data_IF_117735520121
#
_entry.id   IF_117735520121
#
_cell.length_a   1.000
_cell.length_b   1.000
_cell.length_c   1.000
_cell.angle_alpha   90.00
_cell.angle_beta   90.00
_cell.angle_gamma   90.00
#
_symmetry.space_group_name_H-M   'P 1'
#
loop_
_entity.id
_entity.type
_entity.pdbx_description
1 polymer ?
#
# COMPACT_ATOMS: atom_id res chain seq x y z
N UNK A 1 25.26 20.21 3.12
CA UNK A 1 24.56 20.79 2.20
C UNK A 1 25.22 21.65 0.77
N UNK A 2 24.64 21.31 -0.46
CA UNK A 2 25.00 22.23 -1.44
C UNK A 2 24.20 23.33 -1.57
N UNK A 3 24.66 24.50 -1.49
CA UNK A 3 23.98 25.98 -1.70
C UNK A 3 23.12 25.59 -3.50
N UNK A 4 21.87 25.03 -3.51
CA UNK A 4 21.07 25.31 -4.99
C UNK A 4 21.24 27.03 -5.34
N UNK A 5 22.05 27.40 -5.94
CA UNK A 5 21.67 29.05 -6.75
C UNK A 5 20.91 28.73 -7.12
N UNK A 6 19.54 29.93 -6.83
CA UNK A 6 18.77 30.59 -7.01
C UNK A 6 18.27 30.73 -8.62
N UNK A 7 16.94 30.17 -9.25
CA UNK A 7 16.35 30.49 -10.57
C UNK A 7 15.57 31.59 -10.17
N UNK A 8 15.86 32.23 -10.77
CA UNK A 8 14.78 33.38 -10.46
C UNK A 8 13.26 33.84 -10.63
N UNK A 9 12.91 32.77 -11.61
CA UNK A 9 11.73 32.28 -11.45
C UNK A 9 10.97 30.99 -11.09
N UNK A 10 9.86 31.29 -10.00
CA UNK A 10 9.23 30.23 -9.15
C UNK A 10 9.18 29.03 -9.84
N UNK A 11 9.43 27.87 -9.26
CA UNK A 11 8.56 26.54 -10.04
C UNK A 11 7.39 26.60 -10.69
N UNK A 12 7.10 26.00 -11.92
CA UNK A 12 5.87 25.63 -11.77
C UNK A 12 5.13 24.74 -11.52
N UNK A 13 4.00 24.85 -11.13
CA UNK A 13 2.48 23.62 -10.46
C UNK A 13 3.42 21.94 -11.00
N UNK A 14 3.52 21.80 -12.50
CA UNK A 14 3.86 20.56 -12.44
C UNK A 14 5.22 20.15 -12.05
N UNK A 15 6.48 21.27 -12.33
CA UNK A 15 7.41 20.89 -11.45
C UNK A 15 7.95 21.00 -9.78
N UNK A 16 6.92 21.38 -9.19
CA UNK A 16 6.34 21.12 -7.65
C UNK A 16 5.85 20.02 -7.91
N UNK A 17 4.80 19.15 -8.65
CA UNK A 17 4.41 17.79 -8.33
C UNK A 17 5.35 16.99 -8.67
N UNK A 18 6.63 17.05 -9.70
CA UNK A 18 7.34 16.01 -9.84
C UNK A 18 8.63 15.95 -8.74
N UNK A 19 8.39 17.37 -8.23
CA UNK A 19 9.62 17.09 -7.30
C UNK A 19 9.34 16.70 -6.15
N UNK A 20 8.14 17.11 -5.67
CA UNK A 20 7.01 16.75 -4.44
C UNK A 20 6.61 14.68 -4.79
N UNK A 21 6.73 14.03 -6.05
CA UNK A 21 7.14 12.63 -6.19
C UNK A 21 8.17 12.13 -5.74
N UNK A 22 9.42 13.03 -6.58
CA UNK A 22 10.94 12.70 -6.72
C UNK A 22 11.29 12.65 -4.79
N UNK A 23 10.65 13.53 -4.14
CA UNK A 23 10.95 13.50 -2.91
C UNK A 23 10.39 12.44 -2.18
N UNK A 24 9.09 12.35 -1.99
CA UNK A 24 8.47 11.24 -1.22
C UNK A 24 9.38 9.71 -1.25
N UNK A 25 9.61 9.44 -2.92
CA UNK A 25 10.03 8.05 -3.01
C UNK A 25 11.58 8.16 -3.11
N UNK A 26 12.61 9.22 -2.67
CA UNK A 26 13.86 9.59 -2.30
C UNK A 26 13.84 9.02 -0.71
N UNK A 27 12.85 9.58 0.37
CA UNK A 27 12.41 9.10 1.37
C UNK A 27 12.37 7.40 1.65
N UNK A 28 11.71 7.08 0.96
CA UNK A 28 12.17 5.41 0.45
C UNK A 28 13.57 4.51 -0.71
N UNK A 29 14.14 5.33 -0.70
CA UNK A 29 15.58 5.13 -1.09
C UNK A 29 15.14 4.06 -2.64
N UNK A 30 14.01 4.55 -3.26
CA UNK A 30 13.53 4.66 -5.01
C UNK A 30 13.48 5.81 -5.94
N UNK A 31 14.63 5.33 -6.85
CA UNK A 31 14.80 6.56 -7.75
C UNK A 31 13.22 6.07 -8.93
N UNK A 32 12.61 6.35 -9.80
CA UNK A 32 11.91 6.61 -10.24
C UNK A 32 12.06 6.36 -12.03
N UNK A 33 11.39 5.87 -12.97
CA UNK A 33 11.55 6.30 -14.31
C UNK A 33 10.50 7.13 -14.38
N UNK A 34 10.01 8.05 -15.38
CA UNK A 34 9.74 8.63 -16.21
C UNK A 34 8.13 8.58 -15.74
N UNK A 35 7.96 7.24 -16.21
CA UNK A 35 6.46 6.87 -16.57
C UNK A 35 6.19 6.58 -15.22
N UNK A 36 7.05 5.98 -13.84
CA UNK A 36 6.74 5.86 -12.41
C UNK A 36 6.59 7.49 -12.21
N UNK A 37 7.02 8.46 -12.52
CA UNK A 37 6.89 9.50 -11.92
C UNK A 37 5.32 10.70 -12.51
N UNK A 38 5.19 9.96 -13.56
CA UNK A 38 4.33 10.39 -14.82
C UNK A 38 2.70 9.69 -13.77
N UNK A 39 3.01 7.95 -13.36
CA UNK A 39 1.79 7.70 -12.60
C UNK A 39 1.51 8.10 -11.36
N UNK A 40 2.77 8.09 -10.64
CA UNK A 40 2.67 8.41 -9.25
C UNK A 40 2.88 9.99 -9.08
N UNK A 41 2.45 11.12 -9.74
CA UNK A 41 2.32 12.37 -9.87
C UNK A 41 1.42 13.01 -8.51
N UNK A 42 2.51 13.80 -8.02
CA UNK A 42 1.59 14.28 -6.79
C UNK A 42 0.54 15.45 -7.39
N UNK A 43 -0.64 15.63 -6.72
CA UNK A 43 -1.58 16.44 -7.45
C UNK A 43 -1.60 17.48 -7.63
N UNK A 44 -1.40 18.08 -8.86
CA UNK A 44 -1.85 19.42 -9.20
C UNK A 44 -3.16 19.78 -10.29
N UNK A 45 -3.15 21.33 -10.44
CA UNK A 45 -4.73 21.50 -11.03
C UNK A 45 -5.14 21.05 -12.55
N UNK A 46 -4.60 20.64 -13.53
CA UNK A 46 -4.19 20.68 -14.47
C UNK A 46 -4.14 19.35 -15.19
N UNK A 47 -4.33 18.66 -15.92
CA UNK A 47 -4.23 17.59 -16.64
C UNK A 47 -2.75 17.81 -17.37
N UNK A 48 -2.15 16.80 -17.02
CA UNK A 48 -0.57 16.64 -17.75
C UNK A 48 -0.72 15.52 -18.52
N UNK A 49 0.09 15.47 -19.68
CA UNK A 49 0.31 14.62 -20.59
C UNK A 49 1.68 14.27 -20.16
N UNK A 50 2.20 12.48 -20.78
CA UNK A 50 3.51 12.07 -20.62
C UNK A 50 4.50 12.52 -20.99
N UNK A 51 4.21 13.00 -22.16
CA UNK A 51 4.90 14.11 -23.34
C UNK A 51 6.01 15.19 -22.78
N UNK A 52 4.57 16.16 -21.97
CA UNK A 52 4.70 17.52 -21.51
C UNK A 52 5.32 17.17 -19.83
N UNK A 53 5.46 16.37 -19.47
CA UNK A 53 6.42 15.87 -18.06
C UNK A 53 7.63 15.20 -18.51
N UNK A 54 7.78 14.87 -19.51
CA UNK A 54 8.89 13.86 -19.72
C UNK A 54 9.69 15.42 -20.80
N UNK A 55 9.41 16.67 -20.78
CA UNK A 55 9.82 17.57 -21.40
C UNK A 55 10.31 18.48 -20.28
N UNK A 56 9.52 18.57 -19.60
CA UNK A 56 9.91 19.41 -18.02
C UNK A 56 11.01 18.75 -17.84
N UNK A 57 10.81 17.22 -17.36
CA UNK A 57 12.02 16.51 -16.85
C UNK A 57 13.36 16.57 -17.73
N UNK A 58 13.21 17.02 -19.03
CA UNK A 58 14.84 17.35 -19.41
C UNK A 58 14.85 18.80 -19.92
N UNK A 59 14.51 20.00 -19.55
CA UNK A 59 14.32 21.23 -20.37
C UNK A 59 14.48 22.10 -18.67
N UNK A 60 13.55 21.87 -18.20
CA UNK A 60 13.36 22.36 -16.40
C UNK A 60 14.57 22.91 -15.97
N UNK A 61 14.89 24.05 -16.12
CA UNK A 61 16.22 24.39 -15.26
C UNK A 61 15.80 23.69 -13.69
N UNK A 62 15.12 24.33 -13.10
CA UNK A 62 14.44 24.11 -11.84
C UNK A 62 14.67 22.94 -11.38
N UNK A 63 14.46 21.90 -12.52
CA UNK A 63 14.58 20.14 -12.26
C UNK A 63 15.80 19.59 -12.48
N UNK A 64 16.63 20.33 -12.94
CA UNK A 64 18.15 19.90 -13.71
C UNK A 64 18.43 20.52 -12.66
N UNK A 65 18.44 21.39 -11.74
CA UNK A 65 19.37 22.35 -10.74
C UNK A 65 18.92 20.82 -9.05
N UNK A 66 17.74 20.37 -9.25
CA UNK A 66 17.34 19.86 -7.72
C UNK A 66 17.14 18.20 -8.27
N UNK A 67 17.43 17.44 -9.55
CA UNK A 67 17.65 16.12 -9.96
C UNK A 67 18.54 15.50 -10.92
N UNK A 68 18.92 14.52 -10.84
CA UNK A 68 19.44 13.90 -11.60
C UNK A 68 18.95 12.60 -12.16
N UNK A 69 19.80 12.27 -13.55
CA UNK A 69 19.03 10.71 -14.24
C UNK A 69 20.16 10.19 -14.36
N UNK A 70 20.38 8.66 -14.20
CA UNK A 70 21.27 7.61 -15.12
C UNK A 70 20.08 6.42 -15.24
N UNK A 71 20.68 5.78 -16.48
CA UNK A 71 19.93 4.82 -17.02
C UNK A 71 18.16 4.79 -16.95
N UNK A 72 18.25 6.08 -17.15
CA UNK A 72 16.25 6.48 -17.64
C UNK A 72 15.74 6.52 -15.88
N UNK A 73 16.54 6.35 -15.00
CA UNK A 73 15.63 6.70 -13.31
C UNK A 73 16.02 8.12 -13.18
N UNK A 74 15.44 8.87 -12.46
CA UNK A 74 15.43 10.15 -12.01
C UNK A 74 15.73 9.82 -10.28
N UNK A 75 16.25 10.67 -9.68
CA UNK A 75 16.56 10.69 -8.63
C UNK A 75 17.11 12.18 -7.78
N UNK A 76 16.49 12.52 -6.26
CA UNK A 76 17.47 13.79 -6.32
C UNK A 76 19.14 14.02 -6.40
N UNK A 77 19.68 15.42 -6.24
CA UNK A 77 21.14 15.23 -6.39
C UNK A 77 22.19 14.42 -5.62
N UNK A 78 22.97 13.95 -5.32
CA UNK A 78 23.77 12.98 -4.88
C UNK A 78 23.12 11.67 -4.47
N UNK A 79 22.54 11.24 -5.06
CA UNK A 79 21.62 9.84 -4.87
C UNK A 79 22.05 9.50 -5.56
N UNK A 80 22.36 9.16 -6.91
CA UNK A 80 23.20 8.02 -7.46
C UNK A 80 23.34 6.51 -7.36
N UNK A 81 23.93 6.21 -6.27
CA UNK A 81 24.13 4.89 -5.65
C UNK A 81 22.80 4.04 -5.35
N UNK A 82 21.39 4.70 -5.30
CA UNK A 82 20.23 4.55 -5.59
C UNK A 82 20.15 3.75 -6.85
N UNK A 83 20.38 3.85 -8.03
CA UNK A 83 20.40 3.05 -8.77
C UNK A 83 20.80 1.34 -9.39
N UNK A 84 22.30 1.24 -8.64
CA UNK A 84 22.32 0.18 -8.17
C UNK A 84 21.84 -0.41 -7.31
N UNK A 85 21.01 0.16 -6.61
CA UNK A 85 20.41 -0.73 -5.83
C UNK A 85 18.86 -0.97 -6.01
N UNK A 86 18.05 -0.06 -6.98
CA UNK A 86 17.03 -0.02 -7.50
C UNK A 86 17.11 -1.75 -8.40
N UNK A 87 18.31 -2.19 -9.34
CA UNK A 87 18.07 -3.19 -9.64
C UNK A 87 17.81 -4.53 -9.14
N UNK A 88 18.75 -4.37 -7.85
CA UNK A 88 18.72 -5.58 -6.82
C UNK A 88 17.71 -5.91 -6.01
N UNK A 89 16.80 -4.27 -5.86
CA UNK A 89 15.87 -4.34 -4.99
C UNK A 89 14.36 -4.76 -5.94
N UNK A 90 14.38 -4.81 -7.03
CA UNK A 90 13.79 -5.34 -8.40
C UNK A 90 14.07 -6.77 -8.92
N UNK A 91 14.81 -7.14 -8.90
CA UNK A 91 15.17 -8.58 -8.31
C UNK A 91 15.14 -10.07 -7.67
N UNK A 92 14.76 -8.96 -6.22
CA UNK A 92 13.89 -9.32 -4.86
C UNK A 92 12.37 -9.43 -4.99
N UNK A 93 12.00 -8.08 -5.40
CA UNK A 93 10.90 -7.89 -5.86
C UNK A 93 9.76 -8.94 -6.59
N UNK A 94 10.50 -9.56 -7.95
CA UNK A 94 10.22 -10.39 -8.61
C UNK A 94 10.27 -11.74 -8.21
N UNK A 95 11.11 -12.35 -7.07
CA UNK A 95 11.05 -13.86 -6.38
C UNK A 95 10.10 -13.63 -5.34
N UNK A 96 9.68 -12.51 -4.71
CA UNK A 96 9.09 -12.91 -3.68
C UNK A 96 7.65 -12.21 -3.77
N UNK A 97 7.61 -11.83 -5.17
CA UNK A 97 5.98 -11.83 -6.27
C UNK A 97 5.58 -13.54 -5.93
N UNK A 98 6.59 -13.93 -6.56
CA UNK A 98 6.53 -15.72 -6.63
C UNK A 98 6.26 -16.10 -5.70
N UNK A 99 7.26 -15.77 -4.90
CA UNK A 99 7.15 -16.92 -3.31
C UNK A 99 5.54 -16.56 -2.63
N UNK A 100 5.14 -15.02 -2.89
CA UNK A 100 3.83 -14.09 -2.21
C UNK A 100 2.83 -15.18 -2.59
N UNK A 101 2.72 -15.00 -4.63
CA UNK A 101 1.63 -16.33 -4.97
C UNK A 101 1.37 -17.34 -4.26
N UNK A 102 2.61 -17.94 -4.64
CA UNK A 102 2.02 -19.39 -3.78
C UNK A 102 1.81 -19.80 -2.59
N UNK A 103 2.33 -18.81 -1.72
CA UNK A 103 2.06 -18.88 -0.52
C UNK A 103 0.32 -18.35 -0.12
N UNK A 104 0.48 -17.71 -0.77
CA UNK A 104 -1.16 -16.67 -0.98
C UNK A 104 -2.35 -18.21 -1.38
N UNK A 105 -2.15 -18.92 -2.29
CA UNK A 105 -3.11 -19.86 -2.84
C UNK A 105 -4.18 -20.37 -1.55
N UNK A 106 -3.55 -21.24 -0.79
CA UNK A 106 -4.55 -21.50 0.49
C UNK A 106 -5.70 -20.31 1.02
N UNK A 107 -5.53 -19.07 0.61
CA UNK A 107 -6.33 -17.89 1.17
C UNK A 107 -8.07 -18.21 0.51
N UNK A 108 -7.75 -18.90 -0.63
CA UNK A 108 -8.59 -19.05 -1.77
C UNK A 108 -10.14 -19.38 -1.00
N UNK A 109 -9.42 -20.57 -0.38
CA UNK A 109 -10.67 -21.95 0.37
C UNK A 109 -10.85 -21.01 1.86
N UNK A 110 -11.09 -19.71 2.17
CA UNK A 110 -11.11 -19.47 3.08
C UNK A 110 -11.99 -18.67 2.63
N UNK A 111 -12.94 -19.19 3.88
CA UNK A 111 -15.00 -18.67 4.47
C UNK A 111 -14.73 -16.68 4.53
N UNK A 112 -15.92 -16.68 4.06
CA UNK A 112 -15.76 -14.92 4.43
C UNK A 112 -15.07 -14.15 4.04
N UNK A 113 -13.61 -14.17 3.50
CA UNK A 113 -12.76 -13.39 2.43
C UNK A 113 -13.09 -13.48 1.25
N UNK A 114 -12.84 -12.34 0.70
CA UNK A 114 -13.68 -11.83 -0.26
C UNK A 114 -12.53 -11.06 -1.54
N UNK A 115 -12.02 -10.56 -0.70
CA UNK A 115 -10.39 -9.25 -1.67
C UNK A 115 -9.11 -9.72 -0.84
N UNK A 116 -8.15 -9.60 -1.42
CA UNK A 116 -6.86 -9.60 -0.53
C UNK A 116 -6.45 -8.74 -1.88
N UNK A 117 -5.46 -7.73 -1.43
CA UNK A 117 -4.53 -6.68 -2.29
C UNK A 117 -3.41 -6.76 -1.25
N UNK A 118 -2.19 -6.19 -2.16
CA UNK A 118 -0.73 -6.60 -1.27
C UNK A 118 -0.68 -4.48 -1.39
N UNK A 119 -0.02 -4.37 -0.13
CA UNK A 119 0.46 -3.15 0.15
C UNK A 119 2.37 -3.32 -0.22
N UNK A 120 2.16 -1.96 0.32
CA UNK A 120 4.15 -1.86 1.06
C UNK A 120 5.07 -1.84 -0.25
N UNK A 121 6.42 -2.04 0.18
CA UNK A 121 7.43 -1.97 -0.90
C UNK A 121 7.18 -2.87 -2.16
N UNK A 122 6.50 -3.95 -1.80
CA UNK A 122 6.62 -5.11 -3.09
C UNK A 122 5.82 -4.55 -4.13
N UNK A 123 4.53 -3.56 -4.42
CA UNK A 123 4.24 -2.96 -5.27
C UNK A 123 4.53 -1.93 -5.79
N UNK A 124 5.50 -1.39 -5.47
CA UNK A 124 6.49 -0.66 -6.44
C UNK A 124 7.79 -1.06 -6.44
N UNK A 125 8.28 -2.17 -6.40
CA UNK A 125 9.54 -3.08 -6.81
C UNK A 125 11.10 -2.38 -5.75
N UNK A 126 10.40 -1.82 -4.85
CA UNK A 126 11.02 -1.62 -3.64
C UNK A 126 11.62 -2.21 -2.70
N UNK A 127 11.30 -3.87 -2.51
CA UNK A 127 11.64 -4.56 -1.41
C UNK A 127 12.86 -5.41 -1.29
N UNK A 128 13.62 -5.43 -0.43
CA UNK A 128 14.54 -6.10 0.53
C UNK A 128 14.59 -7.25 1.20
N UNK A 129 15.40 -8.28 0.87
CA UNK A 129 15.68 -9.71 1.37
C UNK A 129 14.55 -9.99 2.54
N UNK A 130 14.51 -8.56 3.63
CA UNK A 130 13.82 -9.07 5.06
C UNK A 130 12.23 -8.09 5.12
N UNK A 131 11.81 -7.78 4.03
CA UNK A 131 10.71 -7.04 3.79
C UNK A 131 9.52 -8.66 3.77
N UNK A 132 8.28 -8.09 4.39
CA UNK A 132 7.31 -9.39 4.59
C UNK A 132 6.64 -8.63 3.27
N UNK A 133 5.06 -9.37 3.77
CA UNK A 133 4.19 -9.27 2.85
C UNK A 133 2.53 -8.44 3.33
N UNK A 134 2.64 -7.29 3.46
CA UNK A 134 1.58 -6.28 3.69
C UNK A 134 0.18 -6.69 2.42
N UNK A 135 -0.48 -7.16 3.70
CA UNK A 135 -1.92 -7.46 2.78
C UNK A 135 -3.07 -6.63 3.66
N UNK A 136 -3.90 -5.85 2.42
CA UNK A 136 -5.34 -5.34 2.97
C UNK A 136 -6.16 -6.45 2.36
N UNK A 137 -7.41 -6.91 3.48
CA UNK A 137 -8.19 -7.88 3.46
C UNK A 137 -9.39 -7.19 3.41
N UNK A 138 -10.57 -7.82 2.72
CA UNK A 138 -11.69 -7.44 2.32
C UNK A 138 -12.66 -8.55 2.80
N UNK A 139 -13.55 -8.49 4.11
CA UNK A 139 -14.30 -9.65 4.38
C UNK A 139 -15.49 -9.44 4.16
N UNK A 140 -16.50 -10.45 4.32
CA UNK A 140 -17.81 -10.41 3.76
C UNK A 140 -18.67 -9.47 5.07
N UNK A 141 -19.78 -8.29 5.47
CA UNK A 141 -20.17 -8.37 6.35
C UNK A 141 -20.22 -9.00 7.54
N UNK A 142 -20.18 -8.77 8.62
CA UNK A 142 -20.44 -9.37 10.21
C UNK A 142 -19.40 -10.85 9.89
N UNK A 143 -18.89 -10.78 9.43
CA UNK A 143 -17.52 -12.03 9.35
C UNK A 143 -16.14 -11.57 9.52
N UNK A 144 -15.69 -10.87 9.85
CA UNK A 144 -14.75 -9.83 9.80
C UNK A 144 -14.08 -10.85 11.35
N UNK A 145 -14.25 -10.78 12.66
CA UNK A 145 -13.63 -11.81 13.03
C UNK A 145 -13.16 -13.45 12.65
N UNK A 146 -14.36 -14.13 12.46
CA UNK A 146 -14.11 -15.19 12.22
C UNK A 146 -13.43 -15.21 10.56
N UNK A 147 -13.60 -14.86 9.63
CA UNK A 147 -12.38 -14.06 8.41
C UNK A 147 -10.88 -14.33 8.84
N UNK A 148 -10.73 -13.51 9.81
CA UNK A 148 -9.61 -12.80 10.51
C UNK A 148 -8.60 -14.32 11.17
N UNK A 149 -9.66 -14.57 12.17
CA UNK A 149 -9.34 -15.94 12.96
C UNK A 149 -8.64 -17.33 11.93
N UNK A 150 -9.72 -17.48 10.89
CA UNK A 150 -9.06 -18.28 10.06
C UNK A 150 -7.94 -18.23 9.38
N UNK A 151 -7.81 -16.98 8.59
CA UNK A 151 -6.66 -16.42 7.91
C UNK A 151 -5.61 -16.85 8.59
N UNK A 152 -5.20 -16.20 9.96
CA UNK A 152 -4.56 -16.39 10.82
C UNK A 152 -3.49 -17.85 11.21
N UNK A 153 -4.97 -18.68 11.38
CA UNK A 153 -4.93 -20.05 11.47
C UNK A 153 -4.29 -20.90 10.60
N UNK A 154 -4.98 -20.63 9.32
CA UNK A 154 -4.31 -20.83 8.14
C UNK A 154 -2.29 -20.47 7.68
N UNK A 155 -2.48 -19.32 7.98
CA UNK A 155 -0.99 -18.76 7.69
C UNK A 155 0.06 -19.01 9.05
N UNK A 156 -0.41 -19.26 10.31
CA UNK A 156 0.35 -19.50 11.06
C UNK A 156 0.66 -21.20 10.94
N UNK A 157 -0.76 -21.95 10.70
CA UNK A 157 0.05 -23.38 10.34
C UNK A 157 1.12 -23.51 9.39
N UNK A 158 1.10 -22.75 8.23
CA UNK A 158 2.30 -22.30 7.16
C UNK A 158 3.16 -21.73 7.84
N UNK A 159 3.17 -21.54 8.61
CA UNK A 159 4.74 -20.81 9.06
C UNK A 159 4.74 -19.55 8.32
N UNK A 160 4.14 -18.64 8.02
CA UNK A 160 4.20 -17.71 6.88
C UNK A 160 3.61 -16.51 7.52
N UNK A 161 2.72 -16.80 8.93
CA UNK A 161 2.74 -15.01 9.63
C UNK A 161 3.63 -14.55 10.26
N UNK A 162 3.83 -13.41 10.13
CA UNK A 162 5.08 -12.65 10.28
C UNK A 162 4.57 -12.34 12.20
N UNK A 163 5.63 -12.66 12.66
CA UNK A 163 5.43 -12.78 14.35
C UNK A 163 7.12 -12.26 15.03
N UNK A 164 6.81 -11.14 15.97
CA UNK A 164 7.79 -10.77 16.54
C UNK A 164 9.22 -10.13 15.79
N UNK A 165 10.85 -11.18 15.84
CA UNK A 165 11.66 -10.73 15.01
C UNK A 165 11.77 -11.23 13.64
N UNK A 166 10.68 -12.42 13.14
CA UNK A 166 10.35 -13.07 11.75
C UNK A 166 9.19 -12.52 10.82
N UNK A 167 10.19 -11.45 10.17
CA UNK A 167 9.12 -10.73 8.94
C UNK A 167 9.46 -11.22 7.49
N UNK A 168 10.84 -11.50 7.15
CA UNK A 168 10.97 -12.13 5.83
C UNK A 168 10.03 -12.79 5.45
N UNK A 169 9.79 -12.90 4.03
CA UNK A 169 8.62 -13.23 3.49
C UNK A 169 7.42 -14.23 3.87
N UNK A 170 6.87 -13.25 5.08
CA UNK A 170 5.91 -13.80 5.74
C UNK A 170 4.57 -12.56 5.68
N UNK A 171 3.17 -13.03 6.26
CA UNK A 171 2.05 -11.98 5.46
C UNK A 171 2.01 -11.52 6.98
N UNK A 172 2.00 -9.96 6.61
CA UNK A 172 1.56 -8.95 7.77
C UNK A 172 -0.05 -8.89 7.44
N UNK A 173 -1.21 -9.03 8.95
CA UNK A 173 -2.20 -9.28 8.53
C UNK A 173 -2.96 -7.75 8.98
N UNK A 174 -2.28 -6.80 8.39
CA UNK A 174 -2.60 -5.17 9.40
C UNK A 174 -3.96 -4.47 9.06
N UNK A 175 -4.61 -4.88 7.94
CA UNK A 175 -5.76 -3.93 7.40
C UNK A 175 -6.73 -4.94 7.03
N UNK A 176 -7.83 -4.72 7.77
CA UNK A 176 -8.80 -5.97 7.54
C UNK A 176 -10.13 -4.45 7.39
N UNK A 177 -11.15 -4.67 6.46
CA UNK A 177 -12.07 -3.87 6.01
C UNK A 177 -13.14 -4.98 5.86
N UNK A 178 -14.60 -4.70 5.38
CA UNK A 178 -15.76 -5.92 5.46
C UNK A 178 -16.30 -5.03 4.23
N UNK A 179 -17.54 -4.76 3.15
CA UNK A 179 -17.45 -4.93 1.89
C UNK A 179 -18.43 -3.94 2.11
N UNK A 180 -18.85 -3.49 3.26
CA UNK A 180 -20.04 -2.33 3.32
C UNK A 180 -19.19 -1.38 3.96
N UNK A 181 -17.83 -0.93 4.01
CA UNK A 181 -17.00 -0.09 5.30
C UNK A 181 -15.84 0.04 3.85
N UNK A 182 -15.47 0.20 2.65
CA UNK A 182 -14.31 -0.03 1.89
C UNK A 182 -13.62 1.50 1.94
N UNK A 183 -14.19 2.90 2.46
CA UNK A 183 -13.39 3.64 2.74
C UNK A 183 -12.60 3.43 3.52
N UNK A 184 -11.05 4.23 3.62
CA UNK A 184 -10.14 4.60 4.41
C UNK A 184 -10.53 5.40 5.02
N UNK A 185 -11.24 5.58 5.80
CA UNK A 185 -11.86 6.97 6.79
C UNK A 185 -10.24 7.65 7.51
N UNK A 186 -10.73 9.11 7.75
CA UNK A 186 -9.58 10.05 8.37
C UNK A 186 -9.67 9.53 9.94
N UNK A 187 -10.69 9.13 10.70
CA UNK A 187 -10.63 7.90 11.71
C UNK A 187 -10.32 7.29 12.20
N UNK A 188 -9.51 6.22 10.45
CA UNK A 188 -8.84 4.99 10.64
C UNK A 188 -7.48 5.27 10.32
N UNK A 189 -7.16 6.38 9.01
CA UNK A 189 -5.85 6.48 8.64
C UNK A 189 -5.60 7.49 8.03
N UNK A 190 -4.75 8.89 8.72
CA UNK A 190 -4.40 10.46 8.46
C UNK A 190 -4.49 9.97 6.94
N UNK A 191 -5.20 11.02 6.05
CA UNK A 191 -5.06 10.93 4.65
C UNK A 191 -4.47 11.95 4.39
N UNK A 192 -3.35 11.42 3.67
CA UNK A 192 -1.58 12.44 3.81
C UNK A 192 -1.28 11.78 2.13
N UNK A 193 0.17 11.93 1.61
CA UNK A 193 0.80 11.77 0.99
C UNK A 193 1.20 10.33 0.64
N UNK A 194 1.11 9.59 2.01
CA UNK A 194 1.79 8.32 2.74
C UNK A 194 0.88 7.25 2.41
N UNK A 195 -0.23 7.69 2.89
CA UNK A 195 -1.31 6.85 3.18
C UNK A 195 -1.97 6.73 1.34
N UNK A 196 -1.70 7.91 0.63
CA UNK A 196 -2.32 8.04 -0.63
C UNK A 196 -1.73 7.09 -2.08
N UNK A 197 -0.16 7.40 -1.22
CA UNK A 197 0.60 6.76 -2.09
C UNK A 197 0.36 4.76 -2.09
N UNK A 198 0.20 4.54 -0.52
CA UNK A 198 0.31 2.98 -0.05
C UNK A 198 -1.03 2.57 -0.33
N UNK A 199 -2.65 3.32 -0.82
CA UNK A 199 -3.74 2.49 -0.94
C UNK A 199 -3.78 2.90 -2.30
N UNK A 200 -3.22 3.94 -3.38
CA UNK A 200 -3.24 3.87 -4.56
C UNK A 200 -2.08 2.68 -5.26
N UNK A 201 -1.03 2.04 -4.78
CA UNK A 201 -0.72 1.42 -4.86
C UNK A 201 -0.99 -0.20 -4.76
N UNK A 202 -2.17 -0.26 -4.16
CA UNK A 202 -2.89 -1.54 -3.72
C UNK A 202 -2.71 -2.54 -5.19
N UNK A 203 -2.43 -3.79 -5.03
CA UNK A 203 -2.28 -5.07 -6.39
C UNK A 203 -3.08 -6.15 -6.21
N UNK A 204 -3.78 -6.20 -7.13
CA UNK A 204 -4.84 -6.94 -6.77
C UNK A 204 -4.22 -8.71 -6.78
N UNK A 205 -4.22 -9.26 -5.74
CA UNK A 205 -3.70 -10.68 -5.35
C UNK A 205 -5.20 -11.79 -5.60
N UNK A 206 -5.91 -11.59 -4.74
CA UNK A 206 -7.16 -12.40 -4.84
C UNK A 206 -8.46 -11.77 -4.88
N UNK A 207 -9.21 -12.39 -5.39
CA UNK A 207 -10.73 -11.60 -5.71
C UNK A 207 -11.79 -12.65 -5.49
N UNK A 208 -12.29 -13.02 -4.60
CA UNK A 208 -13.96 -14.13 -4.81
C UNK A 208 -15.08 -13.32 -5.04
N UNK A 209 -15.59 -11.76 -4.89
CA UNK A 209 -16.42 -10.88 -5.16
C UNK A 209 -16.20 -10.56 -6.23
N UNK A 210 -16.38 -10.71 -7.60
CA UNK A 210 -16.10 -9.84 -9.07
C UNK A 210 -16.42 -8.68 -8.39
N UNK A 211 -15.61 -7.66 -9.02
CA UNK A 211 -15.74 -6.30 -8.78
C UNK A 211 -15.34 -5.42 -8.11
N UNK A 212 -15.10 -5.97 -6.80
CA UNK A 212 -14.67 -5.62 -4.97
C UNK A 212 -13.69 -4.64 -5.32
N UNK A 213 -12.73 -4.71 -5.86
CA UNK A 213 -11.37 -4.27 -6.06
C UNK A 213 -11.88 -2.92 -6.71
N UNK A 214 -12.72 -2.65 -7.85
CA UNK A 214 -12.79 -1.63 -8.54
C UNK A 214 -13.66 -0.63 -7.27
N UNK A 215 -14.99 -1.22 -6.82
CA UNK A 215 -15.64 -0.33 -5.58
C UNK A 215 -14.64 -0.03 -4.45
N UNK A 216 -13.94 -0.76 -4.10
CA UNK A 216 -12.60 -0.32 -3.21
C UNK A 216 -11.98 1.04 -3.78
N UNK A 217 -11.46 0.94 -4.95
CA UNK A 217 -11.05 2.16 -5.87
C UNK A 217 -12.08 3.63 -5.51
N UNK A 218 -13.43 3.38 -6.15
CA UNK A 218 -14.03 4.28 -5.87
C UNK A 218 -14.47 5.16 -4.98
N UNK A 219 -14.78 3.91 -3.59
CA UNK A 219 -14.83 4.50 -2.40
C UNK A 219 -13.50 5.26 -1.82
N UNK A 220 -12.63 5.29 -2.55
CA UNK A 220 -11.30 6.04 -2.12
C UNK A 220 -11.21 7.16 -3.12
N UNK A 221 -12.05 7.45 -3.77
CA UNK A 221 -11.92 8.74 -4.30
C UNK A 221 -11.12 9.90 -4.01
N UNK A 222 -10.90 10.03 -2.43
CA UNK A 222 -10.04 10.59 -1.73
C UNK A 222 -8.58 11.08 -2.65
N UNK A 223 -8.56 9.73 -2.73
CA UNK A 223 -6.83 9.49 -3.09
C UNK A 223 -6.45 10.60 -4.93
N UNK A 224 -7.60 10.81 -5.29
CA UNK A 224 -7.37 12.19 -6.37
C UNK A 224 -7.23 13.55 -6.02
N UNK A 225 -7.25 14.28 -4.72
CA UNK A 225 -6.49 15.17 -3.64
C UNK A 225 -5.17 15.12 -3.72
N UNK A 226 -4.51 13.79 -3.60
CA UNK A 226 -3.18 13.83 -3.40
C UNK A 226 -2.23 12.93 -4.76
N UNK A 227 -3.14 12.20 -5.87
CA UNK A 227 -2.43 11.86 -6.51
C UNK A 227 -3.18 12.45 -8.20
N UNK A 228 -2.71 12.52 -9.13
CA UNK A 228 -2.88 13.12 -10.67
C UNK A 228 -3.55 12.22 -11.35
N UNK A 229 -2.84 11.29 -11.35
CA UNK A 229 -3.14 10.36 -12.24
C UNK A 229 -3.82 8.75 -11.97
N UNK A 230 -4.97 9.45 -10.32
CA UNK A 230 -5.28 8.13 -10.09
C UNK A 230 -7.18 8.14 -11.13
N UNK A 231 -7.36 6.70 -10.84
CA UNK A 231 -7.08 5.29 -10.58
C UNK A 231 -6.00 5.19 -11.61
N UNK A 232 -5.17 4.35 -11.12
CA UNK A 232 -3.88 3.75 -11.83
C UNK A 232 -4.30 2.75 -12.90
N UNK A 233 -3.87 2.54 -14.07
CA UNK A 233 -3.85 1.31 -15.24
C UNK A 233 -3.61 -0.16 -13.81
N UNK A 234 -4.48 -0.97 -13.90
CA UNK A 234 -4.51 -1.87 -12.88
C UNK A 234 -3.36 -3.51 -14.52
N UNK A 235 -2.44 -2.12 -14.86
CA UNK A 235 -1.54 -3.28 -15.42
C UNK A 235 -1.14 -4.90 -14.56
N UNK A 236 -1.14 -5.30 -13.55
CA UNK A 236 -0.92 -6.34 -12.84
C UNK A 236 -2.21 -7.43 -12.49
N UNK A 237 -2.58 -7.54 -13.81
CA UNK A 237 -3.12 -9.41 -13.89
C UNK A 237 -2.26 -10.31 -13.43
N UNK A 238 -0.89 -10.58 -14.28
CA UNK A 238 0.18 -11.37 -13.95
C UNK A 238 -0.14 -11.68 -12.66
N UNK A 239 -0.05 -10.65 -11.52
CA UNK A 239 -0.04 -10.42 -10.24
C UNK A 239 -1.05 -11.52 -9.45
N UNK A 240 -2.47 -11.67 -10.26
CA UNK A 240 -3.41 -12.39 -9.26
C UNK A 240 -3.60 -13.60 -9.06
N UNK A 241 -3.96 -14.39 -8.37
CA UNK A 241 -3.78 -15.62 -7.81
C UNK A 241 -5.27 -15.93 -8.37
N UNK A 242 -5.17 -17.00 -9.83
CA UNK A 242 -6.79 -17.71 -9.71
C UNK A 242 -7.76 -18.38 -8.56
N UNK A 243 -8.80 -18.40 -8.47
CA UNK A 243 -9.53 -19.05 -7.98
C UNK A 243 -10.12 -20.41 -8.25
N UNK A 244 -9.90 -21.23 -7.67
CA UNK A 244 -10.09 -22.86 -8.87
C UNK A 244 -11.77 -23.12 -8.12
N UNK A 245 -12.49 -23.58 -9.18
CA UNK A 245 -14.48 -23.89 -8.75
C UNK A 245 -13.78 -24.64 -7.20
N UNK A 246 -13.50 -25.66 -6.72
CA UNK A 246 -12.80 -26.62 -5.60
C UNK A 246 -13.18 -25.34 -4.53
N UNK A 247 -12.07 -24.76 -4.57
CA UNK A 247 -11.72 -23.32 -3.44
C UNK A 247 -12.99 -22.60 -3.13
N UNK A 248 -13.70 -22.39 -4.47
CA UNK A 248 -14.95 -21.37 -4.06
C UNK A 248 -15.97 -22.28 -3.82
N UNK A 249 -16.13 -23.65 -3.93
CA UNK A 249 -16.74 -24.76 -3.22
C UNK A 249 -17.03 -24.49 -2.34
N UNK A 250 -15.64 -25.12 -1.46
CA UNK A 250 -15.76 -25.62 -0.35
C UNK A 250 -15.65 -24.39 0.65
N UNK A 251 -14.73 -22.83 0.39
CA UNK A 251 -15.54 -21.86 0.95
C UNK A 251 -16.88 -21.38 0.73
N UNK A 252 -17.97 -21.54 0.11
CA UNK A 252 -18.72 -21.43 0.09
C UNK A 252 -20.05 -22.57 1.09
N UNK A 253 -19.65 -23.22 1.09
CA UNK A 253 -20.08 -24.59 1.78
C UNK A 253 -20.04 -24.20 3.45
N UNK A 254 -18.48 -24.06 3.45
CA UNK A 254 -18.59 -23.73 4.66
C UNK A 254 -18.94 -22.25 5.11
N UNK A 255 -19.38 -21.47 4.24
CA UNK A 255 -19.79 -20.05 4.70
C UNK A 255 -21.39 -20.22 4.55
N UNK A 256 -22.13 -21.01 3.87
CA UNK A 256 -23.39 -22.06 4.60
C UNK A 256 -23.65 -22.46 5.67
N UNK A 257 -22.77 -23.25 6.35
CA UNK A 257 -22.90 -23.85 7.57
C UNK A 257 -22.05 -22.60 8.81
N UNK A 258 -21.29 -21.67 8.65
CA UNK A 258 -21.26 -20.59 9.60
C UNK A 258 -22.28 -19.24 9.59
N UNK A 259 -23.22 -19.37 8.85
CA UNK A 259 -24.05 -18.21 8.25
C UNK A 259 -25.40 -17.97 9.41
N UNK A 260 -25.53 -19.49 9.64
CA UNK A 260 -26.58 -19.27 10.80
C UNK A 260 -26.17 -18.96 12.20
N UNK A 261 -26.88 -19.01 12.75
CA UNK A 261 -27.38 -18.60 14.38
C UNK A 261 -25.74 -18.63 15.28
N UNK A 262 -25.33 -20.31 15.17
CA UNK A 262 -24.11 -20.61 15.98
C UNK A 262 -22.81 -19.53 15.40
N UNK A 263 -23.45 -19.56 13.76
CA UNK A 263 -22.14 -18.36 13.36
C UNK A 263 -21.82 -17.23 13.98
N UNK A 264 -23.29 -16.61 14.07
CA UNK A 264 -23.11 -15.03 14.88
C UNK A 264 -22.67 -15.38 16.08
N UNK A 265 -23.36 -16.60 16.55
CA UNK A 265 -22.55 -16.26 18.08
C UNK A 265 -21.07 -16.62 18.35
N UNK A 266 -20.41 -17.08 17.43
CA UNK A 266 -18.83 -17.62 17.08
C UNK A 266 -17.86 -16.28 16.67
N UNK A 267 -18.69 -15.61 15.75
CA UNK A 267 -18.91 -14.07 15.61
C UNK A 267 -17.83 -13.14 16.67
N UNK A 268 -19.63 -13.24 17.51
CA UNK A 268 -19.68 -12.17 18.37
C UNK A 268 -18.55 -12.46 19.40
N UNK A 269 -18.61 -14.15 20.20
CA UNK A 269 -17.47 -14.63 20.51
C UNK A 269 -16.07 -14.00 20.29
N UNK A 270 -15.66 -14.23 19.22
CA UNK A 270 -14.03 -14.10 18.53
C UNK A 270 -14.20 -12.96 18.73
N UNK A 271 -15.14 -11.89 18.19
CA UNK A 271 -14.86 -10.14 18.09
C UNK A 271 -14.42 -9.69 19.82
N UNK A 272 -15.48 -10.16 20.46
CA UNK A 272 -15.02 -9.78 21.77
C UNK A 272 -13.48 -10.05 22.15
N UNK A 273 -13.12 -11.85 22.25
CA UNK A 273 -11.82 -11.93 22.86
C UNK A 273 -10.62 -10.97 21.86
N UNK A 274 -10.81 -11.25 20.56
CA UNK A 274 -9.50 -10.57 19.55
C UNK A 274 -9.77 -8.71 20.20
N UNK A 275 -10.86 -8.39 19.86
CA UNK A 275 -10.85 -6.95 20.84
C UNK A 275 -9.83 -6.89 22.04
N UNK A 276 -11.02 -7.31 23.37
CA UNK A 276 -9.93 -7.67 24.38
C UNK A 276 -8.33 -7.41 24.27
N UNK A 277 -7.71 -8.82 23.51
CA UNK A 277 -6.21 -9.15 23.31
C UNK A 277 -5.84 -7.83 22.97
N UNK A 278 -6.63 -7.06 21.11
CA UNK A 278 -5.90 -6.30 20.85
C UNK A 278 -6.00 -5.02 21.72
N UNK A 279 -6.85 -4.81 22.23
CA UNK A 279 -7.07 -3.10 23.65
C UNK A 279 -5.32 -3.97 25.01
N UNK A 280 -5.27 -5.03 25.37
CA UNK A 280 -4.63 -5.51 26.16
C UNK A 280 -3.20 -5.01 25.61
N UNK A 281 -2.48 -5.69 24.20
CA UNK A 281 -1.56 -5.23 23.55
C UNK A 281 -1.33 -3.99 23.60
N UNK A 282 -2.31 -3.06 22.95
CA UNK A 282 -2.02 -1.20 22.56
C UNK A 282 -2.06 -0.44 23.30
N UNK A 283 -2.34 -1.17 25.08
CA UNK A 283 -2.39 -0.35 25.97
C UNK A 283 -1.36 0.99 26.16
N UNK A 284 -0.02 0.15 25.70
CA UNK A 284 0.86 1.26 25.71
C UNK A 284 1.51 1.81 24.35
N UNK A 285 0.96 1.78 23.29
CA UNK A 285 1.37 1.98 21.79
C UNK A 285 0.47 3.32 21.12
N UNK A 286 0.84 4.30 20.52
CA UNK A 286 0.26 5.10 20.30
C UNK A 286 -0.96 4.98 19.45
N UNK A 287 -1.82 5.69 20.31
CA UNK A 287 -3.62 5.26 19.57
C UNK A 287 -3.67 5.75 18.09
N UNK A 288 -2.66 6.97 17.38
CA UNK A 288 -3.59 7.10 16.01
C UNK A 288 -2.89 6.08 15.32
N UNK A 289 -2.39 4.47 15.47
CA UNK A 289 -2.01 3.97 14.27
C UNK A 289 -2.69 2.43 14.63
N UNK A 290 -3.89 2.46 15.47
CA UNK A 290 -4.23 1.15 15.60
C UNK A 290 -6.03 1.69 16.27
N UNK A 291 -6.39 1.28 15.16
CA UNK A 291 -7.62 1.30 14.70
C UNK A 291 -8.59 -0.27 15.02
N UNK A 292 -9.75 -0.19 15.53
CA UNK A 292 -10.28 -1.61 16.21
C UNK A 292 -11.90 -1.39 15.72
N UNK A 293 -12.41 -1.77 15.14
CA UNK A 293 -14.33 -1.90 15.19
C UNK A 293 -15.06 -3.48 14.57
N UNK A 294 -15.86 -3.61 14.38
CA UNK A 294 -16.55 -5.00 13.38
C UNK A 294 -16.38 -4.72 12.31
N UNK A 295 -16.44 -3.46 11.83
CA UNK A 295 -16.19 -3.47 10.09
C UNK A 295 -15.04 -2.68 9.40
N UNK A 296 -13.64 -2.33 10.29
CA UNK A 296 -12.17 -2.29 9.95
C UNK A 296 -11.67 -2.70 11.29
N UNK A 297 -10.56 -3.38 11.16
CA UNK A 297 -9.06 -3.26 11.57
C UNK A 297 -7.68 -2.55 11.14
N UNK A 298 -7.21 -1.60 11.94
CA UNK A 298 -5.96 -1.47 11.29
C UNK A 298 -4.87 -1.10 12.42
N UNK A 299 -3.88 -1.79 11.98
CA UNK A 299 -2.56 -2.09 12.77
C UNK A 299 -1.70 -1.88 12.40
N UNK A 300 -1.01 -0.51 12.20
CA UNK A 300 0.69 -0.24 11.97
C UNK A 300 1.20 0.12 13.09
N UNK A 301 1.47 -0.73 14.77
CA UNK A 301 2.30 -0.42 15.47
C UNK A 301 3.49 0.11 14.85
N UNK A 302 4.12 1.33 15.51
CA UNK A 302 5.46 2.08 15.32
C UNK A 302 5.28 2.12 13.85
N UNK A 303 4.59 2.74 13.03
CA UNK A 303 4.52 3.22 12.08
C UNK A 303 5.86 4.58 11.98
N UNK A 304 6.84 3.83 10.71
CA UNK A 304 7.40 4.92 10.00
C UNK A 304 6.44 6.22 9.37
N UNK A 305 5.27 5.71 8.77
CA UNK A 305 4.84 7.13 7.99
C UNK A 305 4.78 8.51 8.79
N UNK A 306 4.57 8.67 9.81
CA UNK A 306 4.94 9.53 10.39
C UNK A 306 6.14 10.65 10.57
N UNK A 307 6.91 10.01 11.05
CA UNK A 307 8.48 10.56 10.55
C UNK A 307 8.71 10.84 9.70
N UNK A 308 8.23 10.16 8.52
CA UNK A 308 8.43 9.89 6.81
C UNK A 308 7.98 11.24 6.53
N UNK A 309 6.71 11.44 6.85
CA UNK A 309 5.48 12.96 6.61
C UNK A 309 6.70 14.13 7.30
N UNK A 310 6.74 13.96 8.52
CA UNK A 310 7.82 14.54 8.99
C UNK A 310 8.86 15.15 8.38
N UNK A 311 9.77 14.42 7.47
CA UNK A 311 10.59 15.22 6.98
C UNK A 311 10.46 14.94 5.51
N UNK A 312 9.44 14.79 4.85
CA UNK A 312 8.57 15.21 3.52
C UNK A 312 8.13 17.01 3.80
N UNK A 313 7.27 16.87 4.55
CA UNK A 313 7.02 18.25 4.83
C UNK A 313 7.68 19.48 5.27
N UNK A 314 9.58 18.93 5.70
CA UNK A 314 10.46 19.51 6.35
C UNK A 314 10.91 20.25 4.97
N UNK A 315 11.38 18.90 4.08
CA UNK A 315 12.07 19.19 2.36
C UNK A 315 11.13 19.76 1.87
N UNK A 316 9.79 19.42 1.55
CA UNK A 316 9.02 20.37 0.67
C UNK A 316 8.86 21.94 0.77
N UNK A 317 8.83 22.22 2.46
CA UNK A 317 9.50 23.66 2.51
C UNK A 317 10.44 24.15 2.57
N UNK A 318 11.36 23.63 2.28
CA UNK A 318 12.37 24.41 1.90
C UNK A 318 12.47 24.60 0.41
N UNK A 319 12.01 23.87 -0.43
CA UNK A 319 11.61 23.69 -1.80
C UNK A 319 10.64 25.02 -2.45
N UNK A 320 9.66 25.20 -1.48
CA UNK A 320 8.25 26.15 -1.23
C UNK A 320 8.96 27.35 -1.36
N UNK A 321 10.43 27.81 -0.52
CA UNK A 321 10.83 29.23 -0.01
C UNK A 321 12.13 28.99 -1.81
N UNK A 322 12.06 28.78 -2.37
CA UNK A 322 12.62 28.87 -3.79
C UNK A 322 11.67 30.10 -4.85
#
# INVERSE_FOLDING_TARGET
MPSLTASKIPPSDLEKAIISTLLYYDLLDCPLTALEIFKYLSYQKNNVSFFRLRENLKQSVFLNAACESDQGLYFLKDRGKLVNQREKKLKISQIKWKRLKAAARPLAFIPFLRLADVSGSLTFHNANEQSDFDLLIITQNNRLWTARILIMAVLGIMGKRRHGSHTKNRFCLNCYLTENNLEIKKENKIRDMHSSQEYGRLTLLLEKKTGLHAEFLENNNWLKKFLNNYPWPNCQTAKRISVSRLAQKISRLAEKILSGYWGDQIEKKLGDWQTKRIKAKTKNEPTDQIFCSNSCLMFHPQSKSYSLMEKYDKRMQEIHNF
#
